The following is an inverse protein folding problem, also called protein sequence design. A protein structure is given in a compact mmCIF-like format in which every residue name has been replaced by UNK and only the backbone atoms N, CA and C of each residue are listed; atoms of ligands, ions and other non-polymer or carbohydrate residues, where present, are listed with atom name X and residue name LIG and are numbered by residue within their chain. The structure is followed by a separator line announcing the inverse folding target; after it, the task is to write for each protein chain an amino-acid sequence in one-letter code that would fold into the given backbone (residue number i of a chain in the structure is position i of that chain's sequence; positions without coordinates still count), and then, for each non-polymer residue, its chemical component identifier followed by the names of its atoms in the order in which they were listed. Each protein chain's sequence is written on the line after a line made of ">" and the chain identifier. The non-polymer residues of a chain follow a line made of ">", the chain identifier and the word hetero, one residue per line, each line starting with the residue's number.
data_IF_298692198372
#
_entry.id   IF_298692198372
#
_cell.length_a   1.000
_cell.length_b   1.000
_cell.length_c   1.000
_cell.angle_alpha   90.00
_cell.angle_beta   90.00
_cell.angle_gamma   90.00
#
_symmetry.space_group_name_H-M   'P 1'
#
loop_
_entity.id
_entity.type
_entity.pdbx_description
1 polymer ?
#
# COMPACT_ATOMS: atom_id res chain seq x y z
N UNK A 1 16.04 1.26 -9.15
CA UNK A 1 14.66 1.16 -8.17
C UNK A 1 15.00 0.52 -6.92
N UNK A 2 13.97 1.09 -6.07
CA UNK A 2 14.10 -0.28 -4.37
C UNK A 2 12.78 -0.48 -4.81
N UNK A 3 12.57 -2.22 -4.71
CA UNK A 3 11.44 -3.07 -4.67
C UNK A 3 10.96 -2.97 -3.33
N UNK A 4 9.76 -3.31 -3.20
CA UNK A 4 9.18 -3.47 -1.84
C UNK A 4 7.77 -4.28 -2.09
N UNK A 5 7.53 -4.79 -2.78
CA UNK A 5 6.72 -6.10 -3.06
C UNK A 5 5.92 -6.36 -4.14
N UNK A 6 5.94 -7.77 -4.34
CA UNK A 6 5.00 -8.15 -5.63
C UNK A 6 4.00 -8.99 -5.62
N UNK A 7 3.22 -9.14 -6.40
CA UNK A 7 1.67 -9.54 -6.32
C UNK A 7 0.95 -10.47 -7.62
N UNK A 8 1.07 -11.48 -7.35
CA UNK A 8 0.04 -12.30 -8.53
C UNK A 8 -1.42 -12.03 -8.36
N UNK A 9 -1.68 -11.69 -9.08
CA UNK A 9 -3.53 -11.30 -9.11
C UNK A 9 -3.61 -11.24 -11.04
N UNK A 10 -4.51 -12.40 -11.12
CA UNK A 10 -5.30 -12.67 -12.19
C UNK A 10 -4.45 -13.05 -12.98
N UNK A 11 -4.49 -12.30 -14.73
CA UNK A 11 -3.58 -12.83 -15.57
C UNK A 11 -2.17 -11.68 -15.16
N UNK A 12 -1.99 -10.74 -14.65
CA UNK A 12 -1.33 -9.80 -13.90
C UNK A 12 0.06 -10.28 -12.84
N UNK A 13 1.43 -9.64 -12.81
CA UNK A 13 2.25 -9.04 -11.57
C UNK A 13 2.12 -8.23 -11.34
N UNK A 14 2.12 -7.53 -10.20
CA UNK A 14 2.37 -6.48 -9.94
C UNK A 14 3.34 -6.17 -8.98
N UNK A 15 4.43 -5.01 -9.66
CA UNK A 15 5.48 -4.32 -8.82
C UNK A 15 5.52 -3.40 -7.88
N UNK A 16 5.67 -3.63 -6.52
CA UNK A 16 5.87 -1.77 -5.83
C UNK A 16 6.90 -1.59 -5.71
N UNK A 17 7.49 -0.35 -6.20
CA UNK A 17 8.97 -0.02 -6.14
C UNK A 17 8.67 1.82 -6.03
N UNK A 18 9.92 2.14 -5.49
CA UNK A 18 10.67 3.74 -5.67
C UNK A 18 11.40 4.13 -6.57
N UNK A 19 11.70 4.91 -7.40
CA UNK A 19 12.55 4.95 -8.10
C UNK A 19 12.92 6.74 -8.48
N UNK A 20 13.38 7.13 -9.12
CA UNK A 20 13.76 8.79 -9.68
C UNK A 20 12.59 9.13 -10.33
N UNK A 21 11.68 10.46 -10.22
CA UNK A 21 11.01 10.59 -11.27
C UNK A 21 11.56 11.64 -11.98
N UNK A 22 11.57 10.50 -13.40
CA UNK A 22 12.01 11.21 -14.60
C UNK A 22 11.71 12.59 -14.91
N UNK A 23 10.06 12.24 -14.98
CA UNK A 23 9.13 13.49 -15.22
C UNK A 23 9.10 14.26 -14.10
N UNK A 24 9.83 14.48 -13.47
CA UNK A 24 10.06 15.52 -12.36
C UNK A 24 11.34 16.33 -12.44
N UNK A 25 12.09 15.79 -13.12
CA UNK A 25 13.91 16.51 -13.36
C UNK A 25 14.10 17.61 -13.78
N UNK A 26 12.81 18.31 -14.08
CA UNK A 26 12.96 19.61 -15.00
C UNK A 26 12.42 20.50 -13.93
N UNK A 27 12.05 19.98 -12.73
CA UNK A 27 11.11 20.54 -11.45
C UNK A 27 12.23 20.33 -10.57
N UNK A 28 13.09 19.52 -10.31
CA UNK A 28 14.48 19.02 -9.14
C UNK A 28 14.11 17.22 -9.74
N UNK A 29 14.87 17.25 -8.43
CA UNK A 29 15.13 15.54 -8.46
C UNK A 29 13.88 15.34 -7.29
N UNK A 30 13.39 14.62 -7.57
CA UNK A 30 12.48 13.44 -6.26
C UNK A 30 12.31 11.97 -6.67
N UNK A 31 12.33 11.48 -5.49
CA UNK A 31 11.83 9.75 -5.72
C UNK A 31 10.30 9.83 -5.80
N UNK A 32 9.84 9.19 -6.42
CA UNK A 32 8.15 8.65 -6.44
C UNK A 32 7.97 7.15 -6.59
N UNK A 33 6.80 6.98 -5.91
CA UNK A 33 6.77 5.49 -5.82
C UNK A 33 5.25 5.58 -6.92
N UNK A 34 5.47 3.73 -7.11
CA UNK A 34 5.00 3.35 -8.64
C UNK A 34 4.49 1.51 -8.02
N UNK A 35 3.70 1.46 -9.21
CA UNK A 35 3.13 0.40 -9.42
C UNK A 35 3.62 -0.05 -10.58
N UNK A 36 4.00 -1.24 -10.92
CA UNK A 36 4.39 -1.83 -12.57
C UNK A 36 3.31 -3.06 -12.76
N UNK A 37 3.00 -3.55 -13.71
CA UNK A 37 2.10 -4.98 -14.28
C UNK A 37 2.72 -5.14 -15.11
N UNK A 38 2.76 -6.50 -15.31
CA UNK A 38 3.54 -7.48 -16.69
C UNK A 38 2.28 -8.44 -16.72
N UNK A 39 1.86 -8.71 -17.75
CA UNK A 39 0.77 -9.99 -17.91
C UNK A 39 2.28 -11.16 -18.08
N UNK A 40 1.42 -12.18 -17.24
CA UNK A 40 1.61 -13.53 -17.23
C UNK A 40 2.36 -14.44 -18.58
N UNK A 41 1.36 -14.42 -19.63
CA UNK A 41 1.57 -14.40 -20.93
C UNK A 41 2.41 -14.19 -21.72
N UNK A 42 3.11 -12.70 -20.93
CA UNK A 42 4.22 -11.83 -21.86
C UNK A 42 5.22 -13.04 -22.45
N UNK A 43 6.17 -13.07 -23.13
CA UNK A 43 7.29 -14.11 -23.94
C UNK A 43 8.08 -12.89 -24.70
N UNK A 44 7.43 -11.91 -25.06
CA UNK A 44 8.41 -10.84 -25.27
C UNK A 44 7.51 -10.30 -26.95
N UNK A 45 8.83 -9.25 -27.93
CA UNK A 45 8.48 -9.32 -29.27
C UNK A 45 8.66 -10.10 -29.76
N UNK A 46 8.64 -10.89 -31.11
CA UNK A 46 9.16 -11.26 -32.04
C UNK A 46 10.74 -10.51 -32.66
N UNK A 47 10.59 -9.78 -33.18
CA UNK A 47 12.15 -9.08 -32.97
C UNK A 47 12.37 -8.09 -32.48
N UNK A 48 11.33 -7.02 -32.63
CA UNK A 48 11.63 -5.90 -31.38
C UNK A 48 10.94 -6.06 -29.66
N UNK A 49 11.87 -6.14 -28.82
CA UNK A 49 11.32 -6.73 -27.09
C UNK A 49 11.96 -8.34 -27.48
N UNK A 50 12.34 -9.09 -27.82
CA UNK A 50 12.76 -10.15 -28.07
C UNK A 50 13.16 -11.08 -26.79
N UNK A 51 13.85 -10.20 -25.86
CA UNK A 51 14.00 -10.32 -24.31
C UNK A 51 13.46 -9.37 -23.57
N UNK A 52 12.78 -8.43 -23.85
CA UNK A 52 12.07 -7.99 -22.86
C UNK A 52 10.74 -8.01 -23.11
N UNK A 53 10.08 -7.37 -21.66
CA UNK A 53 8.24 -7.30 -21.58
C UNK A 53 7.70 -6.23 -22.63
N UNK A 54 6.88 -7.15 -23.19
CA UNK A 54 5.88 -6.40 -24.72
C UNK A 54 4.69 -5.78 -23.26
N UNK A 55 4.51 -6.35 -22.39
CA UNK A 55 3.50 -5.36 -21.88
C UNK A 55 3.59 -4.33 -20.32
N UNK A 56 5.05 -4.33 -20.43
CA UNK A 56 4.97 -3.44 -19.05
C UNK A 56 4.69 -2.31 -18.78
N UNK A 57 4.02 -2.08 -18.05
CA UNK A 57 3.66 -0.60 -17.62
C UNK A 57 3.67 -0.13 -16.16
N UNK A 58 3.78 1.16 -15.88
CA UNK A 58 4.07 1.72 -14.69
C UNK A 58 3.16 2.70 -14.43
N UNK A 59 2.39 3.47 -13.46
CA UNK A 59 1.93 4.37 -12.61
C UNK A 59 2.61 4.59 -11.19
N UNK A 60 2.57 6.59 -10.99
CA UNK A 60 2.74 7.16 -9.97
C UNK A 60 1.18 6.72 -9.05
N UNK A 61 2.13 6.08 -7.60
CA UNK A 61 0.97 6.23 -6.44
C UNK A 61 0.77 7.45 -5.60
N UNK A 62 -0.64 7.91 -5.24
CA UNK A 62 -0.33 9.20 -5.03
C UNK A 62 -1.14 8.65 -3.65
N UNK A 63 0.19 9.00 -2.48
CA UNK A 63 -0.06 9.08 -1.07
C UNK A 63 -0.15 10.67 -0.72
N UNK A 64 -1.28 11.04 -0.39
CA UNK A 64 -1.25 12.53 0.29
C UNK A 64 -2.34 12.90 0.93
N UNK A 65 -1.71 13.83 1.76
CA UNK A 65 -2.79 14.50 2.93
C UNK A 65 -3.94 15.43 1.63
N UNK A 66 -5.03 15.46 1.41
CA UNK A 66 -5.58 15.97 0.93
C UNK A 66 -5.66 17.58 1.85
N UNK A 67 -5.98 18.89 0.36
CA UNK A 67 -5.93 20.23 0.78
C UNK A 67 -5.66 21.22 -0.56
N UNK A 68 -5.59 22.22 -0.39
CA UNK A 68 -5.51 22.66 -1.84
C UNK A 68 -4.36 22.78 -2.25
N UNK A 69 -3.08 22.90 -1.18
CA UNK A 69 -1.84 22.27 -1.66
C UNK A 69 -1.43 20.74 -1.38
N UNK A 70 -1.55 19.13 -1.87
CA UNK A 70 -1.65 18.43 -1.33
C UNK A 70 -0.32 17.91 -0.64
N UNK A 71 -0.10 17.48 0.12
CA UNK A 71 1.18 16.94 0.73
C UNK A 71 1.57 15.31 0.37
N UNK A 72 2.57 15.61 -0.39
CA UNK A 72 2.89 14.11 -0.75
C UNK A 72 4.03 13.17 0.39
N UNK A 73 3.33 11.92 0.01
CA UNK A 73 4.51 11.08 1.16
C UNK A 73 5.23 10.35 -0.28
N UNK A 74 5.83 10.46 -0.80
CA UNK A 74 6.42 9.93 -1.94
C UNK A 74 7.10 8.91 -2.48
N UNK A 75 7.94 8.49 -1.07
CA UNK A 75 8.67 6.99 -1.08
C UNK A 75 8.03 6.13 -0.25
N UNK A 76 7.27 5.10 -0.90
CA UNK A 76 7.09 3.67 -0.30
C UNK A 76 8.18 2.82 0.42
N UNK A 77 8.07 2.16 1.48
CA UNK A 77 8.65 1.54 2.31
C UNK A 77 8.13 -0.26 2.08
N UNK A 78 6.66 -0.43 2.28
CA UNK A 78 6.43 -1.68 2.42
C UNK A 78 5.09 -1.73 2.09
N UNK A 79 4.52 -3.16 1.12
CA UNK A 79 3.24 -3.30 0.77
C UNK A 79 2.81 -4.07 1.38
N UNK A 80 1.21 -4.14 1.44
CA UNK A 80 0.81 -5.69 1.96
C UNK A 80 -0.50 -5.79 1.57
N UNK A 81 -0.98 -6.99 0.84
CA UNK A 81 -2.57 -7.20 0.78
C UNK A 81 -2.92 -8.49 1.42
N UNK A 82 -4.04 -8.21 1.83
CA UNK A 82 -4.53 -9.11 2.84
C UNK A 82 -4.87 -10.40 1.78
N UNK A 83 -4.92 -11.56 2.53
CA UNK A 83 -5.32 -12.92 2.21
C UNK A 83 -6.63 -13.15 1.92
N UNK A 84 -7.26 -12.44 2.37
CA UNK A 84 -9.14 -12.43 2.51
C UNK A 84 -9.47 -11.08 1.32
N UNK A 85 -8.54 -10.43 1.30
CA UNK A 85 -9.22 -9.39 -0.11
C UNK A 85 -8.00 -8.86 -1.48
N UNK A 86 -8.01 -9.26 -1.87
CA UNK A 86 -7.04 -9.98 -3.39
C UNK A 86 -7.25 -8.38 -3.99
N UNK A 87 -8.74 -7.60 -3.50
CA UNK A 87 -8.50 -6.29 -4.10
C UNK A 87 -8.52 -5.15 -3.81
N UNK A 88 -7.85 -4.70 -2.68
CA UNK A 88 -6.70 -3.58 -2.11
C UNK A 88 -5.45 -4.21 -1.77
N UNK A 89 -4.43 -3.46 -1.50
CA UNK A 89 -2.72 -2.82 -1.36
C UNK A 89 -3.13 -1.70 0.02
N UNK A 90 -2.35 -2.16 0.93
CA UNK A 90 -1.73 -1.42 1.68
C UNK A 90 -0.86 -1.05 2.26
N UNK A 91 0.16 0.40 1.75
CA UNK A 91 1.55 0.53 1.67
C UNK A 91 1.68 1.81 2.62
N UNK A 92 3.10 1.58 2.91
CA UNK A 92 3.91 2.84 4.14
C UNK A 92 4.26 3.39 3.47
N UNK A 93 4.49 4.90 2.95
CA UNK A 93 4.92 5.83 2.49
C UNK A 93 5.74 6.90 3.45
N UNK A 94 6.84 7.19 3.06
CA UNK A 94 7.70 8.23 4.04
C UNK A 94 8.03 9.90 3.12
N UNK A 95 8.29 10.49 3.82
CA UNK A 95 8.82 11.79 2.71
C UNK A 95 10.33 11.49 2.39
N UNK A 96 10.89 12.24 1.73
CA UNK A 96 12.21 12.30 1.47
C UNK A 96 13.25 12.58 2.73
N UNK A 97 14.19 12.33 2.89
CA UNK A 97 15.13 11.72 4.33
C UNK A 97 15.58 13.40 4.28
N UNK A 98 15.93 14.18 3.29
CA UNK A 98 16.76 15.64 3.50
C UNK A 98 15.41 16.50 4.03
N UNK A 99 14.57 16.40 4.40
CA UNK A 99 13.23 17.43 4.29
C UNK A 99 12.33 16.96 5.64
N UNK A 100 11.16 17.36 5.73
CA UNK A 100 10.10 17.09 7.03
C UNK A 100 10.14 15.42 6.92
N UNK A 101 11.03 15.04 7.96
CA UNK A 101 10.59 13.58 8.35
C UNK A 101 9.17 12.91 9.09
N UNK A 102 8.54 12.55 7.80
CA UNK A 102 7.23 11.65 7.97
C UNK A 102 7.04 10.50 7.58
N UNK A 103 5.55 10.16 8.22
CA UNK A 103 5.34 8.69 7.39
C UNK A 103 3.65 9.02 7.05
N UNK A 104 3.35 7.96 6.28
CA UNK A 104 1.95 7.87 6.05
C UNK A 104 1.82 6.34 5.76
N UNK A 105 0.23 5.89 5.96
CA UNK A 105 -0.22 4.69 5.22
C UNK A 105 -1.45 5.11 4.56
N UNK A 106 -1.16 4.64 3.25
CA UNK A 106 -2.37 4.64 2.31
C UNK A 106 -2.92 3.09 1.88
N UNK A 107 -4.74 3.45 1.45
CA UNK A 107 -4.41 1.94 0.55
C UNK A 107 -4.96 2.22 -0.48
N UNK A 108 -4.80 1.55 -1.24
CA UNK A 108 -4.95 1.67 -3.14
C UNK A 108 -6.11 0.12 -3.57
N UNK A 109 -7.32 0.34 -3.80
CA UNK A 109 -7.73 -0.33 -4.81
C UNK A 109 -7.42 -0.71 -6.00
N UNK A 110 -7.71 -1.84 -6.41
CA UNK A 110 -7.28 -2.96 -7.57
C UNK A 110 -7.85 -2.07 -8.81
N UNK A 111 -9.20 -1.54 -8.49
CA UNK A 111 -9.96 -0.94 -9.42
C UNK A 111 -9.45 0.77 -9.86
N UNK A 112 -9.06 1.32 -8.82
CA UNK A 112 -7.78 2.15 -9.39
C UNK A 112 -6.82 2.54 -10.21
N UNK A 113 -6.12 1.39 -9.70
CA UNK A 113 -4.93 0.39 -10.39
C UNK A 113 -4.90 0.04 -12.17
N UNK A 114 -6.49 -0.56 -11.79
CA UNK A 114 -6.89 -0.61 -13.49
C UNK A 114 -7.19 0.49 -14.31
N UNK A 115 -7.65 1.72 -13.40
CA UNK A 115 -8.02 2.10 -13.95
C UNK A 115 -7.31 3.84 -14.85
N UNK A 116 -6.36 3.54 -14.00
CA UNK A 116 -5.10 4.28 -14.33
C UNK A 116 -4.52 3.93 -15.47
N UNK A 117 -3.95 2.37 -15.43
CA UNK A 117 -3.37 1.87 -16.54
C UNK A 117 -4.33 1.59 -18.33
N UNK A 118 -5.60 1.94 -17.94
CA UNK A 118 -6.30 1.67 -18.57
C UNK A 118 -6.75 3.46 -19.17
N UNK A 119 -6.42 4.70 -18.64
CA UNK A 119 -6.06 5.58 -18.72
C UNK A 119 -5.08 6.17 -20.06
N UNK A 120 -4.39 7.76 -19.72
CA UNK A 120 -3.48 8.10 -21.28
C UNK A 120 -1.99 7.94 -20.45
N UNK A 121 -1.20 7.34 -21.54
CA UNK A 121 0.06 7.35 -21.62
C UNK A 121 0.68 8.77 -21.05
N UNK A 122 1.87 8.64 -20.71
CA UNK A 122 2.40 10.33 -20.45
C UNK A 122 3.78 10.59 -21.77
N UNK A 123 4.06 11.02 -22.22
CA UNK A 123 5.15 11.43 -23.33
C UNK A 123 5.46 12.75 -22.86
N UNK A 124 7.16 12.46 -23.50
CA UNK A 124 7.98 13.22 -23.51
C UNK A 124 8.53 13.77 -25.02
N UNK A 125 8.27 14.73 -25.94
CA UNK A 125 8.62 14.79 -27.06
C UNK A 125 9.93 14.85 -27.35
N UNK A 126 10.55 15.49 -26.54
CA UNK A 126 12.00 15.87 -26.71
C UNK A 126 12.68 15.87 -25.46
N UNK A 127 13.71 15.76 -25.06
CA UNK A 127 14.55 15.93 -23.81
C UNK A 127 14.10 17.35 -23.19
N UNK A 128 14.21 18.31 -23.49
CA UNK A 128 13.47 19.53 -23.16
C UNK A 128 12.27 20.03 -22.70
N UNK A 129 11.19 19.05 -23.84
CA UNK A 129 9.42 19.17 -23.44
C UNK A 129 9.45 18.90 -22.20
N UNK A 130 8.08 19.37 -21.51
CA UNK A 130 7.40 19.16 -20.50
C UNK A 130 7.15 17.76 -20.81
N UNK A 131 6.23 17.04 -20.09
CA UNK A 131 5.60 15.54 -20.15
C UNK A 131 4.27 15.63 -20.16
N UNK A 132 3.61 15.23 -21.34
CA UNK A 132 2.06 15.41 -21.39
C UNK A 132 2.01 14.46 -21.74
N UNK A 133 0.29 14.57 -21.42
CA UNK A 133 -1.26 13.04 -21.95
C UNK A 133 -0.49 12.87 -23.49
N UNK A 134 -0.50 11.91 -23.92
CA UNK A 134 -0.72 11.75 -25.23
C UNK A 134 -2.36 11.00 -25.30
N UNK A 135 -2.36 11.60 -26.85
CA UNK A 135 -3.76 11.67 -26.90
C UNK A 135 -3.97 10.30 -27.59
N UNK A 136 -5.51 9.98 -27.32
CA UNK A 136 -5.83 8.50 -27.51
C UNK A 136 -5.83 8.30 -29.09
N UNK A 137 -5.81 9.05 -30.08
CA UNK A 137 -5.82 8.65 -31.96
C UNK A 137 -4.35 8.60 -32.08
N UNK A 138 -3.36 8.69 -31.19
CA UNK A 138 -2.09 8.41 -31.46
C UNK A 138 -1.46 7.09 -30.39
N UNK A 139 -2.44 6.87 -29.57
CA UNK A 139 -2.14 5.09 -29.47
C UNK A 139 -2.82 4.01 -30.23
N UNK A 140 -2.00 3.13 -30.69
CA UNK A 140 -2.11 1.93 -31.71
C UNK A 140 -2.84 0.61 -30.69
N UNK A 141 -3.34 0.11 -31.83
CA UNK A 141 -4.14 -0.99 -31.56
C UNK A 141 -3.20 -2.50 -31.54
N UNK A 142 -3.76 -3.23 -31.15
CA UNK A 142 -4.26 -3.35 -29.58
C UNK A 142 -3.64 -2.44 -28.79
N UNK A 143 -4.12 -2.06 -28.07
CA UNK A 143 -3.93 -1.26 -26.66
C UNK A 143 -2.89 -1.99 -25.99
N UNK A 144 -1.33 -0.98 -26.34
CA UNK A 144 -0.23 -1.18 -25.32
C UNK A 144 -0.58 -1.74 -23.62
N UNK A 145 -0.11 -3.10 -23.25
CA UNK A 145 0.37 -3.83 -22.00
C UNK A 145 -1.50 -3.95 -21.65
N UNK A 146 -1.84 -4.36 -22.76
CA UNK A 146 -3.24 -5.58 -22.06
C UNK A 146 -2.59 -6.81 -22.55
N UNK A 147 -3.45 -7.84 -22.52
CA UNK A 147 -2.58 -9.53 -22.55
C UNK A 147 -3.22 -9.96 -23.61
N UNK A 148 -2.15 -10.34 -24.09
CA UNK A 148 -2.62 -11.04 -25.61
C UNK A 148 -2.60 -12.98 -25.32
N UNK A 149 -3.01 -13.68 -26.41
CA UNK A 149 -2.17 -15.06 -26.32
C UNK A 149 -0.89 -15.08 -26.55
N UNK A 150 -0.44 -14.53 -27.85
CA UNK A 150 0.94 -14.32 -28.03
C UNK A 150 1.39 -12.96 -28.21
N UNK A 151 2.18 -12.22 -27.56
CA UNK A 151 2.88 -11.19 -27.33
C UNK A 151 3.45 -11.20 -28.89
N UNK A 152 4.54 -12.22 -29.61
CA UNK A 152 4.94 -12.27 -30.39
C UNK A 152 4.86 -11.94 -31.85
N UNK A 153 2.93 -11.96 -31.93
CA UNK A 153 2.37 -11.38 -32.91
C UNK A 153 1.85 -9.92 -33.16
N UNK A 154 2.21 -9.20 -31.98
CA UNK A 154 2.00 -7.94 -31.59
C UNK A 154 2.40 -7.00 -32.90
N UNK A 155 1.63 -5.53 -33.66
CA UNK A 155 2.65 -5.34 -34.08
C UNK A 155 3.62 -4.41 -33.86
N UNK A 156 4.28 -3.97 -34.67
CA UNK A 156 5.57 -3.14 -34.39
C UNK A 156 5.67 -1.97 -33.99
N UNK A 157 4.49 -1.62 -34.43
CA UNK A 157 3.81 0.03 -33.79
C UNK A 157 3.12 0.05 -32.28
N UNK A 158 2.70 -0.93 -31.77
CA UNK A 158 2.45 -1.64 -30.12
C UNK A 158 3.88 -0.92 -29.58
N UNK A 159 4.69 -2.61 -30.14
CA UNK A 159 6.63 -2.61 -29.51
C UNK A 159 6.95 -1.19 -29.14
N UNK A 160 7.13 -0.44 -30.12
CA UNK A 160 7.64 0.64 -30.29
C UNK A 160 7.11 2.03 -29.31
N UNK A 161 5.90 1.67 -29.49
CA UNK A 161 5.25 2.94 -28.83
C UNK A 161 5.18 1.97 -27.00
N UNK A 162 4.91 0.97 -27.00
CA UNK A 162 5.09 0.54 -25.13
C UNK A 162 6.38 1.08 -24.88
N UNK A 163 7.07 0.59 -25.44
CA UNK A 163 8.93 0.78 -25.26
C UNK A 163 9.20 2.67 -25.11
N UNK A 164 8.57 3.40 -25.54
CA UNK A 164 8.84 4.87 -25.33
C UNK A 164 7.94 5.37 -24.07
N UNK A 165 7.08 4.02 -24.36
CA UNK A 165 5.77 5.25 -23.11
C UNK A 165 5.06 3.89 -22.28
N UNK A 166 6.18 3.37 -21.05
CA UNK A 166 6.18 2.67 -20.51
C UNK A 166 5.44 3.67 -18.87
N UNK A 167 5.36 4.78 -19.14
CA UNK A 167 5.17 5.68 -17.66
C UNK A 167 3.38 6.12 -17.74
N UNK A 168 2.12 5.68 -17.23
CA UNK A 168 1.12 6.41 -17.04
C UNK A 168 0.94 7.83 -16.47
N UNK A 169 -0.06 8.37 -17.07
CA UNK A 169 -0.20 9.98 -16.95
C UNK A 169 -1.01 10.36 -15.94
N UNK A 170 -2.13 9.09 -15.53
CA UNK A 170 -2.95 9.04 -14.01
C UNK A 170 -2.28 8.86 -13.32
N UNK A 171 -1.81 9.66 -12.41
CA UNK A 171 -1.59 8.69 -10.80
C UNK A 171 -2.62 7.96 -10.42
N UNK A 172 -2.39 6.59 -9.44
CA UNK A 172 -3.10 6.06 -9.01
C UNK A 172 -4.16 6.89 -7.38
N UNK A 173 -4.82 7.06 -7.45
CA UNK A 173 -5.05 7.85 -5.90
C UNK A 173 -5.46 6.98 -5.05
N UNK A 174 -4.72 7.21 -3.59
CA UNK A 174 -5.36 6.02 -2.52
C UNK A 174 -6.46 6.00 -1.88
N UNK A 175 -7.44 5.56 -1.65
CA UNK A 175 -8.94 5.75 -0.57
C UNK A 175 -8.91 6.63 0.26
N UNK A 176 -10.11 6.80 0.43
CA UNK A 176 -10.69 7.46 1.21
C UNK A 176 -10.47 9.19 1.63
N UNK A 177 -9.18 9.53 0.01
CA UNK A 177 -8.98 11.18 0.14
C UNK A 177 -7.91 11.98 1.17
N UNK A 178 -7.69 10.83 2.10
CA UNK A 178 -6.79 10.91 3.42
C UNK A 178 -5.92 9.95 3.52
N UNK A 179 -4.77 9.85 3.70
CA UNK A 179 -3.78 8.76 4.68
C UNK A 179 -4.58 8.16 5.96
N UNK A 180 -4.57 6.76 6.20
CA UNK A 180 -5.19 6.24 6.79
C UNK A 180 -4.73 6.78 8.56
N UNK A 181 -3.39 6.61 7.76
CA UNK A 181 -2.28 7.15 9.02
C UNK A 181 -1.45 7.97 8.71
N UNK A 182 -0.81 8.91 9.40
CA UNK A 182 0.31 9.92 9.59
C UNK A 182 0.94 10.64 10.55
N UNK A 183 2.14 10.86 10.60
CA UNK A 183 2.76 11.07 12.00
C UNK A 183 4.13 11.78 11.52
N UNK A 184 4.53 13.20 11.78
CA UNK A 184 5.97 13.70 11.83
C UNK A 184 6.66 13.16 12.58
N UNK A 185 8.21 13.15 12.28
CA UNK A 185 9.30 12.53 13.34
C UNK A 185 9.16 11.06 13.26
N UNK A 186 8.46 10.17 12.23
CA UNK A 186 8.46 9.10 12.28
C UNK A 186 8.38 7.89 11.21
N UNK A 187 9.46 7.37 11.02
CA UNK A 187 9.63 6.21 10.06
C UNK A 187 9.33 5.31 9.79
N UNK A 188 8.26 5.07 9.15
CA UNK A 188 7.53 3.34 8.90
C UNK A 188 7.91 2.73 8.18
N UNK A 189 8.23 1.09 8.36
CA UNK A 189 9.22 0.42 7.77
C UNK A 189 8.27 -0.54 6.77
N UNK A 190 7.75 -1.45 8.01
CA UNK A 190 6.98 -2.30 7.58
C UNK A 190 5.48 -2.36 7.74
N UNK A 191 4.54 -3.32 7.00
CA UNK A 191 3.40 -3.25 7.91
C UNK A 191 2.19 -4.36 7.40
N UNK A 192 1.64 -4.90 8.53
CA UNK A 192 0.36 -5.66 8.12
C UNK A 192 -0.97 -5.63 8.50
N UNK A 193 -1.93 -5.68 7.84
CA UNK A 193 -3.46 -5.70 8.41
C UNK A 193 -4.12 -6.96 8.75
N UNK A 194 -4.46 -6.59 9.37
CA UNK A 194 -5.70 -7.89 9.79
C UNK A 194 -7.43 -7.12 9.77
N UNK A 195 -8.07 -8.03 9.59
CA UNK A 195 -9.25 -7.27 9.57
C UNK A 195 -10.52 -8.15 10.63
N UNK A 196 -11.26 -7.79 11.26
CA UNK A 196 -12.30 -7.91 12.30
C UNK A 196 -13.59 -7.72 11.84
N UNK A 197 -14.82 -8.34 12.09
CA UNK A 197 -16.08 -8.13 11.29
C UNK A 197 -17.02 -8.49 12.83
N UNK A 198 -16.99 -7.58 13.28
CA UNK A 198 -17.95 -7.89 14.52
C UNK A 198 -19.90 -8.19 13.77
N UNK A 199 -20.43 -9.46 13.64
CA UNK A 199 -21.55 -9.40 12.78
C UNK A 199 -22.61 -9.13 13.11
N UNK A 200 -22.63 -8.96 14.43
CA UNK A 200 -24.20 -8.82 15.53
C UNK A 200 -24.35 -7.06 15.26
N UNK A 201 -23.19 -6.47 14.92
CA UNK A 201 -23.14 -5.05 14.70
C UNK A 201 -23.22 -4.68 13.19
N UNK A 202 -22.61 -5.55 12.38
CA UNK A 202 -22.35 -5.70 10.49
C UNK A 202 -21.49 -4.04 10.83
N UNK A 203 -20.10 -4.28 11.76
CA UNK A 203 -19.61 -3.22 11.89
C UNK A 203 -18.06 -3.95 11.44
N UNK A 204 -17.05 -3.43 10.52
CA UNK A 204 -15.46 -3.96 10.54
C UNK A 204 -14.42 -2.84 10.89
N UNK A 205 -13.56 -3.44 11.34
CA UNK A 205 -12.31 -3.00 11.74
C UNK A 205 -11.51 -3.22 11.14
N UNK A 206 -10.33 -2.21 10.50
CA UNK A 206 -8.98 -2.98 10.43
C UNK A 206 -7.84 -2.27 11.09
N UNK A 207 -7.51 -2.98 11.69
CA UNK A 207 -5.86 -3.29 11.93
C UNK A 207 -4.91 -3.42 11.37
N UNK A 208 -4.14 -2.48 11.58
CA UNK A 208 -2.65 -2.29 11.46
C UNK A 208 -1.75 -1.97 11.83
N UNK A 209 -0.76 -2.81 11.94
CA UNK A 209 0.54 -3.17 12.38
C UNK A 209 1.59 -2.68 11.96
N UNK A 210 1.86 -1.27 12.12
CA UNK A 210 2.79 -0.68 11.19
C UNK A 210 4.14 -0.81 12.43
N UNK A 211 5.13 -0.77 11.67
CA UNK A 211 6.82 -1.55 12.22
C UNK A 211 7.40 0.36 11.91
N UNK A 212 8.19 0.76 12.79
CA UNK A 212 9.25 1.77 12.63
C UNK A 212 11.02 1.38 12.14
N UNK A 213 11.93 1.89 12.05
CA UNK A 213 12.80 1.85 11.76
C UNK A 213 14.05 1.99 13.53
N UNK A 214 12.97 2.56 14.58
CA UNK A 214 13.38 1.80 15.76
C UNK A 214 13.07 0.88 16.53
N UNK A 215 12.17 0.02 16.00
CA UNK A 215 11.79 -1.12 16.55
C UNK A 215 11.05 -1.66 17.68
N UNK A 216 9.81 -0.38 17.31
CA UNK A 216 8.34 0.04 17.83
C UNK A 216 7.55 -0.47 16.70
N UNK A 217 6.34 -0.89 17.32
CA UNK A 217 5.12 -1.32 16.43
C UNK A 217 4.40 -0.14 16.86
N UNK A 218 3.33 0.86 15.72
CA UNK A 218 2.16 1.17 15.64
C UNK A 218 0.49 0.65 15.79
N UNK A 219 0.26 0.61 16.53
CA UNK A 219 -1.48 -0.46 16.18
C UNK A 219 -2.36 0.71 16.46
N UNK A 220 -2.69 0.90 14.49
CA UNK A 220 -3.80 1.81 14.33
C UNK A 220 -4.99 1.06 13.66
N UNK A 221 -6.17 1.21 14.38
CA UNK A 221 -7.16 0.15 14.10
C UNK A 221 -7.77 1.86 12.74
N UNK A 222 -8.84 1.47 11.92
CA UNK A 222 -9.28 2.32 10.83
C UNK A 222 -10.80 1.32 10.95
N UNK A 223 -11.65 2.44 10.97
CA UNK A 223 -13.31 2.13 10.93
C UNK A 223 -14.16 3.55 10.11
N UNK A 224 -15.47 3.11 9.81
CA UNK A 224 -16.52 3.91 8.81
C UNK A 224 -17.63 4.06 9.81
N UNK A 225 -17.48 5.34 9.80
CA UNK A 225 -18.60 6.04 10.30
C UNK A 225 -19.25 6.94 9.69
N UNK A 226 -20.62 7.16 9.67
CA UNK A 226 -21.10 7.82 8.74
C UNK A 226 -20.73 8.04 7.07
N UNK A 227 -20.08 6.97 6.52
CA UNK A 227 -19.69 6.89 5.39
C UNK A 227 -18.62 7.21 5.32
N UNK A 228 -17.68 8.13 6.31
CA UNK A 228 -16.45 8.29 6.34
C UNK A 228 -15.23 7.39 6.96
N UNK A 229 -14.38 7.47 6.26
CA UNK A 229 -12.91 6.68 7.03
C UNK A 229 -12.43 7.34 8.35
N UNK A 230 -12.46 6.55 9.28
CA UNK A 230 -11.91 7.26 10.21
C UNK A 230 -10.59 6.35 10.91
N UNK A 231 -9.50 7.03 11.34
CA UNK A 231 -8.57 6.00 12.33
C UNK A 231 -7.97 6.61 13.27
N UNK A 232 -7.63 5.89 14.54
CA UNK A 232 -7.17 6.05 15.82
C UNK A 232 -5.47 5.00 16.25
N UNK A 233 -4.96 5.63 16.60
CA UNK A 233 -3.63 4.85 17.22
C UNK A 233 -4.26 4.13 18.59
N UNK A 234 -4.46 3.24 18.61
CA UNK A 234 -4.44 2.02 19.51
C UNK A 234 -3.52 2.22 20.81
N UNK A 235 -2.13 1.17 20.23
CA UNK A 235 -0.84 1.42 21.17
C UNK A 235 0.02 1.11 20.20
N UNK A 236 1.02 1.80 21.18
CA UNK A 236 2.72 1.42 20.62
C UNK A 236 3.58 0.38 21.33
N UNK A 237 3.42 -0.73 20.58
CA UNK A 237 4.57 -1.57 21.43
C UNK A 237 5.97 -1.75 21.12
N UNK A 238 6.75 -1.50 22.52
CA UNK A 238 8.44 -1.32 21.70
C UNK A 238 9.04 -2.78 22.04
N UNK A 239 9.39 -3.11 20.51
CA UNK A 239 9.06 -4.81 20.43
C UNK A 239 11.01 -5.71 20.33
N UNK A 240 11.46 -4.17 20.13
CA UNK A 240 13.57 -4.18 19.98
C UNK A 240 14.07 -2.70 20.15
N UNK A 241 14.45 -2.31 21.19
CA UNK A 241 14.61 -1.12 20.73
C UNK A 241 15.81 -0.61 20.42
N UNK A 242 16.28 0.38 19.13
CA UNK A 242 17.08 0.79 18.66
C UNK A 242 17.60 -0.61 17.46
N UNK A 243 16.48 -1.04 17.56
CA UNK A 243 16.63 -2.17 16.25
C UNK A 243 15.65 -2.12 15.43
N UNK A 244 15.90 -2.07 13.63
CA UNK A 244 14.56 -1.59 13.12
C UNK A 244 14.37 -3.02 12.79
N UNK A 245 12.88 -3.01 12.27
CA UNK A 245 12.23 -3.94 11.79
C UNK A 245 12.19 -4.59 10.41
N UNK A 246 12.58 -5.44 9.86
CA UNK A 246 12.83 -5.99 8.74
C UNK A 246 11.71 -6.85 7.65
N UNK A 247 11.55 -7.21 8.82
CA UNK A 247 9.77 -8.15 8.09
C UNK A 247 8.49 -8.22 9.27
N UNK A 248 7.48 -8.32 8.99
CA UNK A 248 6.61 -8.56 9.73
C UNK A 248 5.17 -9.46 8.86
N UNK A 249 4.75 -10.93 9.44
CA UNK A 249 3.60 -11.60 9.00
C UNK A 249 2.75 -11.67 10.19
N UNK A 250 1.43 -11.83 9.84
CA UNK A 250 0.46 -11.66 10.94
C UNK A 250 0.00 -13.33 10.11
N UNK A 251 -0.75 -14.14 11.51
CA UNK A 251 -1.01 -15.85 11.63
C UNK A 251 -2.66 -15.31 12.39
N UNK A 252 -3.61 -15.55 10.81
CA UNK A 252 -4.98 -15.60 11.48
C UNK A 252 -5.50 -17.03 12.11
N UNK A 253 -4.63 -17.78 12.06
CA UNK A 253 -4.56 -19.00 12.76
C UNK A 253 -4.39 -19.29 13.90
N UNK A 254 -3.08 -18.73 14.17
CA UNK A 254 -2.20 -18.54 15.62
C UNK A 254 -2.67 -17.61 16.36
N UNK A 255 -3.28 -16.73 15.73
CA UNK A 255 -3.78 -14.89 16.18
C UNK A 255 -2.83 -14.33 16.74
N UNK A 256 -1.79 -14.34 15.52
CA UNK A 256 0.05 -13.78 16.38
C UNK A 256 0.38 -12.98 15.10
N UNK A 257 1.23 -11.99 15.29
CA UNK A 257 1.96 -11.30 14.50
C UNK A 257 3.68 -11.72 14.62
N UNK A 258 4.20 -11.94 13.96
CA UNK A 258 5.50 -12.09 14.20
C UNK A 258 6.25 -11.40 13.62
N UNK A 259 7.51 -10.44 13.82
CA UNK A 259 8.55 -9.86 13.94
C UNK A 259 9.69 -10.20 14.04
N UNK A 260 10.53 -9.75 12.92
CA UNK A 260 12.00 -9.89 12.64
C UNK A 260 13.10 -8.90 12.43
N UNK A 261 13.95 -8.54 12.90
CA UNK A 261 14.79 -7.78 12.87
C UNK A 261 15.81 -8.48 12.44
N UNK A 262 17.26 -7.68 12.31
CA UNK A 262 18.70 -8.53 12.06
C UNK A 262 19.23 -9.63 13.23
N UNK A 263 18.43 -9.02 14.45
CA UNK A 263 19.20 -10.11 15.21
C UNK A 263 18.17 -11.13 16.00
N UNK A 264 17.18 -10.81 16.09
CA UNK A 264 15.67 -11.75 16.36
C UNK A 264 14.71 -12.04 15.98
N UNK A 265 13.82 -13.12 15.96
CA UNK A 265 12.40 -13.16 15.66
C UNK A 265 11.09 -12.65 17.13
N UNK A 266 10.61 -12.29 17.33
CA UNK A 266 9.62 -11.74 18.33
C UNK A 266 8.13 -12.26 17.49
N UNK A 267 7.56 -13.30 18.53
CA UNK A 267 5.93 -13.54 18.58
C UNK A 267 5.13 -12.74 19.51
N UNK A 268 4.21 -11.97 19.02
CA UNK A 268 3.34 -11.53 19.80
C UNK A 268 1.82 -11.96 19.77
N UNK A 269 0.90 -11.86 20.64
CA UNK A 269 -0.23 -12.04 20.65
C UNK A 269 -1.74 -11.28 19.83
N UNK A 270 -2.22 -11.25 19.25
CA UNK A 270 -3.24 -9.91 18.69
C UNK A 270 -4.36 -9.78 19.70
N UNK A 271 -4.63 -10.93 20.47
CA UNK A 271 -5.82 -10.61 21.79
C UNK A 271 -4.74 -10.59 23.31
N UNK A 272 -4.30 -9.26 23.35
CA UNK A 272 -3.43 -8.87 24.24
C UNK A 272 -4.83 -8.60 26.11
N UNK A 273 -5.71 -9.11 25.75
CA UNK A 273 -6.71 -8.03 26.48
C UNK A 273 -6.73 -7.77 27.94
N UNK A 274 -6.74 -8.84 28.82
CA UNK A 274 -6.30 -9.05 30.22
C UNK A 274 -4.88 -8.88 30.20
N UNK A 275 -3.96 -8.98 29.44
CA UNK A 275 -2.62 -8.91 30.01
C UNK A 275 -1.80 -7.37 29.61
N UNK A 276 -2.68 -7.28 28.36
CA UNK A 276 -2.31 -5.11 28.43
C UNK A 276 -2.98 -4.23 29.08
N UNK A 277 -4.41 -4.69 29.09
CA UNK A 277 -5.23 -3.30 29.47
C UNK A 277 -6.12 -3.96 31.31
N UNK A 278 -5.49 -3.09 31.67
CA UNK A 278 -6.04 -2.82 33.33
C UNK A 278 -7.68 -2.06 33.44
N UNK A 279 -7.86 -1.16 32.04
CA UNK A 279 -8.98 -0.21 32.96
C UNK A 279 -9.60 0.01 31.27
N UNK A 280 -11.47 -0.03 32.01
CA UNK A 280 -12.20 0.02 31.04
C UNK A 280 -12.19 0.45 29.61
N UNK A 281 -11.29 2.30 30.30
CA UNK A 281 -11.35 2.66 28.83
C UNK A 281 -10.54 2.30 27.96
N UNK A 282 -9.26 1.62 28.21
CA UNK A 282 -8.23 1.04 27.19
C UNK A 282 -8.98 -0.35 26.42
N UNK A 283 -9.46 -1.16 27.24
CA UNK A 283 -10.03 -2.45 26.78
C UNK A 283 -10.59 -2.23 25.94
N UNK A 284 -11.86 -1.29 25.65
CA UNK A 284 -12.80 -1.27 25.10
C UNK A 284 -12.81 -0.62 23.80
N UNK A 285 -11.44 0.28 23.25
CA UNK A 285 -10.98 0.45 22.16
C UNK A 285 -10.63 -0.37 21.51
N UNK A 286 -10.05 -1.40 21.53
CA UNK A 286 -9.52 -2.24 20.93
C UNK A 286 -10.63 -3.59 20.51
N UNK A 287 -10.34 -3.17 18.84
CA UNK A 287 -11.18 -4.39 17.90
C UNK A 287 -11.16 -5.61 18.69
N UNK A 288 -10.45 -6.33 19.52
CA UNK A 288 -10.22 -7.75 19.97
C UNK A 288 -10.59 -8.00 21.33
N UNK A 289 -10.99 -6.75 22.29
CA UNK A 289 -11.14 -6.78 23.48
C UNK A 289 -12.64 -6.51 23.69
N UNK A 290 -13.11 -6.64 24.95
CA UNK A 290 -14.12 -6.30 25.74
C UNK A 290 -14.21 -6.01 26.94
N UNK A 291 -14.58 -5.33 27.91
CA UNK A 291 -14.65 -5.09 29.68
C UNK A 291 -15.90 -5.80 29.75
N UNK A 292 -15.50 -7.15 30.31
CA UNK A 292 -16.22 -7.83 31.27
C UNK A 292 -16.74 -7.08 32.81
N UNK A 293 -17.86 -6.58 32.78
CA UNK A 293 -18.80 -5.83 34.06
C UNK A 293 -18.37 -6.74 35.30
N UNK A 294 -18.46 -7.93 35.08
CA UNK A 294 -19.11 -8.78 36.67
C UNK A 294 -17.95 -8.82 36.95
N UNK A 295 -16.75 -9.38 35.83
CA UNK A 295 -15.74 -9.34 36.77
C UNK A 295 -14.56 -8.44 36.81
N UNK A 296 -14.85 -7.44 36.84
CA UNK A 296 -14.23 -6.04 36.31
C UNK A 296 -12.69 -6.34 35.72
N UNK A 297 -12.85 -6.81 34.22
CA UNK A 297 -11.88 -7.18 33.64
C UNK A 297 -11.53 -7.48 32.15
N UNK A 298 -10.49 -7.08 31.66
CA UNK A 298 -10.28 -6.76 30.33
C UNK A 298 -10.12 -8.19 29.83
N UNK A 299 -11.27 -8.82 28.82
CA UNK A 299 -11.26 -10.18 28.22
C UNK A 299 -11.36 -10.14 26.77
N UNK A 300 -10.90 -11.09 25.78
CA UNK A 300 -11.27 -11.25 24.48
C UNK A 300 -12.41 -10.85 24.28
N UNK A 301 -13.15 -9.67 23.10
CA UNK A 301 -14.22 -9.93 22.72
C UNK A 301 -15.61 -10.79 23.03
N UNK A 302 -16.60 -11.30 24.00
CA UNK A 302 -17.74 -11.79 23.62
C UNK A 302 -19.00 -10.63 24.01
N UNK A 303 -20.12 -11.72 23.27
CA UNK A 303 -21.14 -10.91 23.51
C UNK A 303 -21.41 -10.63 24.85
N UNK A 304 -21.82 -9.19 25.19
CA UNK A 304 -22.49 -8.83 26.71
C UNK A 304 -21.27 -7.74 27.06
N UNK A 305 -19.85 -7.84 26.55
CA UNK A 305 -18.83 -7.13 27.10
C UNK A 305 -19.09 -6.02 26.57
N UNK A 306 -18.36 -5.42 27.71
CA UNK A 306 -18.40 -3.49 26.72
C UNK A 306 -17.46 -3.25 25.50
N UNK A 307 -17.53 -2.83 24.85
CA UNK A 307 -16.80 -2.00 23.05
C UNK A 307 -17.64 -0.81 22.77
N UNK A 308 -16.78 -0.55 22.60
CA UNK A 308 -17.00 1.27 21.82
C UNK A 308 -17.02 1.06 20.12
N UNK A 309 -18.49 1.32 19.85
CA UNK A 309 -19.14 1.01 18.72
C UNK A 309 -18.37 2.37 17.84
#
# INVERSE_FOLDING_TARGET
>A
PNFVGSFDIGEYVYFFFREIAVEYINCGKAVYSRVARVCKKDTGGKNILNQNWATYLKARLNCSISGEFPFYFNEIQDVYQMPTDKTRFYATFTTSTNGLVGSAVCSFSLGEIHSSFAGKFKEQATSNSAWLPVMSSKIPEPRPGTCVEDTTALPDAVLNFIRSHPLMDRAITHDYGNPVFYKRDLILTKLVVDKISIDILNQEYLVYYLATNEGRIYKVVQYFHDGQSRAKLLDIFDVAPNEPIQVMRLSQRYKSLYIGTDSRIKQIDLVMCNRRYDSCYRCVQDPYCGWDRDSGSCRPYQLGFLQVT
#
